data_IF_255742596805
#
_entry.id   IF_255742596805
#
_cell.length_a   1.000
_cell.length_b   1.000
_cell.length_c   1.000
_cell.angle_alpha   90.00
_cell.angle_beta   90.00
_cell.angle_gamma   90.00
#
_symmetry.space_group_name_H-M   'P 1'
#
loop_
_entity.id
_entity.type
_entity.pdbx_description
1 polymer ?
#
# COMPACT_ATOMS: atom_id res chain seq x y z
N UNK A 1 -10.54 18.53 -33.15
CA UNK A 1 -10.26 17.54 -32.29
C UNK A 1 -9.85 17.68 -31.00
N UNK A 2 -10.75 17.03 -30.16
CA UNK A 2 -11.09 17.54 -28.95
C UNK A 2 -10.66 16.96 -28.13
N UNK A 3 -10.00 17.44 -26.96
CA UNK A 3 -8.52 16.89 -26.00
C UNK A 3 -9.29 15.60 -25.15
N UNK A 4 -9.03 14.44 -25.52
CA UNK A 4 -9.44 12.98 -24.59
C UNK A 4 -8.54 13.49 -23.25
N UNK A 5 -7.64 14.20 -23.04
CA UNK A 5 -6.52 14.33 -22.25
C UNK A 5 -7.06 14.99 -20.30
N UNK A 6 -8.14 15.41 -21.14
CA UNK A 6 -8.72 16.59 -19.52
C UNK A 6 -9.79 15.83 -18.93
N UNK A 7 -10.65 14.39 -19.81
CA UNK A 7 -11.35 13.91 -19.15
C UNK A 7 -10.46 13.05 -18.60
N UNK A 8 -9.19 12.22 -18.60
CA UNK A 8 -9.36 10.82 -17.76
C UNK A 8 -8.85 11.33 -17.01
N UNK A 9 -7.51 12.89 -16.89
CA UNK A 9 -7.30 13.43 -15.24
C UNK A 9 -7.63 13.77 -14.22
N UNK A 10 -9.34 14.29 -14.82
CA UNK A 10 -9.85 14.35 -13.78
C UNK A 10 -10.42 13.07 -12.95
N UNK A 11 -10.70 12.29 -14.08
CA UNK A 11 -10.66 10.90 -13.29
C UNK A 11 -9.96 9.97 -12.92
N UNK A 12 -8.48 10.42 -12.35
CA UNK A 12 -7.92 9.89 -11.89
C UNK A 12 -7.81 10.95 -10.50
N UNK A 13 -7.94 12.07 -10.54
CA UNK A 13 -7.83 12.86 -9.41
C UNK A 13 -9.01 12.96 -8.52
N UNK A 14 -10.25 12.43 -8.94
CA UNK A 14 -11.60 12.06 -8.33
C UNK A 14 -11.39 10.77 -7.79
N UNK A 15 -10.96 9.95 -8.30
CA UNK A 15 -10.46 8.16 -7.90
C UNK A 15 -9.02 8.74 -6.53
N UNK A 16 -8.18 9.49 -6.76
CA UNK A 16 -6.99 9.78 -5.29
C UNK A 16 -7.85 10.44 -4.15
N UNK A 17 -8.94 11.29 -4.89
CA UNK A 17 -9.71 12.14 -3.54
C UNK A 17 -10.52 10.83 -2.71
N UNK A 18 -10.79 10.21 -4.05
CA UNK A 18 -11.92 9.00 -3.07
C UNK A 18 -10.49 7.99 -2.41
N UNK A 19 -9.70 7.80 -2.59
CA UNK A 19 -8.53 7.10 -2.10
C UNK A 19 -8.17 7.47 -0.69
N UNK A 20 -7.72 8.58 -1.06
CA UNK A 20 -7.25 9.48 0.18
C UNK A 20 -8.56 8.88 1.60
N UNK A 21 -9.58 9.36 0.93
CA UNK A 21 -10.67 9.14 1.85
C UNK A 21 -10.97 7.48 2.81
N UNK A 22 -10.53 6.51 1.86
CA UNK A 22 -10.93 5.31 2.02
C UNK A 22 -9.22 4.64 2.99
N UNK A 23 -8.47 5.28 2.52
CA UNK A 23 -7.33 4.94 2.98
C UNK A 23 -6.42 5.87 4.56
N UNK A 24 -7.10 7.07 4.18
CA UNK A 24 -6.31 7.85 5.63
C UNK A 24 -5.11 8.52 5.33
N UNK A 25 -4.85 8.10 4.07
CA UNK A 25 -3.46 9.18 3.78
C UNK A 25 -3.57 9.98 2.88
N UNK A 26 -2.92 11.32 3.04
CA UNK A 26 -3.24 12.17 1.76
C UNK A 26 -3.21 12.04 0.32
N UNK A 27 -3.73 12.74 0.01
CA UNK A 27 -3.36 12.38 -2.10
C UNK A 27 -2.27 12.29 -2.73
N UNK A 28 -1.10 13.13 -1.83
CA UNK A 28 0.32 13.37 -1.82
C UNK A 28 1.44 12.02 -1.73
N UNK A 29 1.09 11.48 -0.85
CA UNK A 29 1.34 10.07 -0.54
C UNK A 29 1.07 8.91 -1.14
N UNK A 30 -0.45 8.97 -1.56
CA UNK A 30 -1.07 8.15 -2.60
C UNK A 30 0.27 8.35 -3.79
N UNK A 31 0.03 10.16 -4.68
CA UNK A 31 0.99 9.67 -5.67
C UNK A 31 2.07 9.69 -5.44
N UNK A 32 2.79 9.85 -3.86
CA UNK A 32 4.16 9.39 -4.29
C UNK A 32 4.45 8.16 -4.57
N UNK A 33 3.36 6.89 -4.11
CA UNK A 33 3.57 5.26 -4.55
C UNK A 33 3.75 5.21 -5.84
N UNK A 34 3.40 6.21 -7.54
CA UNK A 34 3.70 5.64 -8.35
C UNK A 34 2.58 4.91 -8.55
N UNK A 35 1.22 4.19 -8.13
CA UNK A 35 0.34 3.20 -8.05
C UNK A 35 -0.45 3.79 -8.56
N UNK A 36 -1.01 5.43 -8.32
CA UNK A 36 -2.11 5.92 -8.31
C UNK A 36 -3.26 5.76 -10.04
N UNK A 37 -2.02 5.66 -10.98
CA UNK A 37 -2.69 5.29 -12.42
C UNK A 37 -3.02 3.85 -12.61
N UNK A 38 -1.93 2.83 -12.45
CA UNK A 38 -2.43 1.63 -12.36
C UNK A 38 -3.77 1.18 -11.16
N UNK A 39 -3.67 1.65 -10.36
CA UNK A 39 -5.04 1.21 -9.29
C UNK A 39 -6.23 1.89 -9.80
N UNK A 40 -5.90 3.36 -10.80
CA UNK A 40 -7.34 3.61 -11.22
C UNK A 40 -7.61 2.67 -12.12
N UNK A 41 -6.57 2.41 -13.19
CA UNK A 41 -6.97 1.40 -14.88
C UNK A 41 -7.89 -0.08 -14.19
N UNK A 42 -6.68 -0.55 -12.70
CA UNK A 42 -7.05 -2.01 -12.11
C UNK A 42 -8.84 -2.19 -11.94
N UNK A 43 -9.26 -0.80 -10.95
CA UNK A 43 -10.61 -0.59 -10.56
C UNK A 43 -11.35 -0.87 -11.86
N UNK A 44 -10.94 0.10 -12.92
CA UNK A 44 -11.94 0.32 -14.63
C UNK A 44 -12.33 -0.76 -15.52
N UNK A 45 -11.10 -1.86 -14.86
CA UNK A 45 -11.05 -3.04 -15.34
C UNK A 45 -11.90 -4.12 -14.58
N UNK A 46 -11.92 -3.81 -13.38
CA UNK A 46 -12.56 -5.06 -12.86
C UNK A 46 -13.92 -4.76 -12.26
N UNK A 47 -14.65 -3.44 -12.15
CA UNK A 47 -15.93 -3.17 -11.72
C UNK A 47 -16.53 -2.38 -12.78
N UNK A 48 -15.64 -1.97 -13.66
CA UNK A 48 -16.36 -0.83 -14.67
C UNK A 48 -16.44 0.64 -14.52
N UNK A 49 -16.43 1.24 -15.46
CA UNK A 49 -16.55 2.48 -14.84
C UNK A 49 -17.73 3.22 -14.18
N UNK A 50 -19.10 3.08 -14.85
CA UNK A 50 -20.38 3.34 -14.01
C UNK A 50 -20.09 3.07 -12.12
N UNK A 51 -19.82 1.24 -12.41
CA UNK A 51 -19.21 1.49 -10.67
C UNK A 51 -18.70 2.05 -10.31
N UNK A 52 -17.51 2.28 -10.74
CA UNK A 52 -16.71 3.41 -9.69
C UNK A 52 -17.45 4.58 -9.67
N UNK A 53 -17.75 5.31 -10.27
CA UNK A 53 -18.70 6.63 -10.53
C UNK A 53 -19.76 6.66 -9.37
N UNK A 54 -20.20 5.50 -9.43
CA UNK A 54 -21.44 5.06 -8.44
C UNK A 54 -20.96 5.23 -6.83
N UNK A 55 -19.46 4.66 -6.62
CA UNK A 55 -18.67 4.88 -5.18
C UNK A 55 -18.39 6.39 -5.06
N UNK A 56 -17.74 7.02 -6.31
CA UNK A 56 -17.48 8.47 -5.95
C UNK A 56 -18.61 9.18 -5.81
N UNK A 57 -19.68 9.12 -6.65
CA UNK A 57 -20.81 9.55 -6.07
C UNK A 57 -21.40 9.25 -4.39
N UNK A 58 -21.20 7.46 -4.23
CA UNK A 58 -21.91 7.76 -2.73
C UNK A 58 -21.23 8.42 -1.73
N UNK A 59 -19.86 8.04 -2.09
CA UNK A 59 -18.51 9.04 -1.41
C UNK A 59 -18.93 10.66 -1.16
N UNK A 60 -19.27 11.28 -1.89
CA UNK A 60 -19.49 12.57 -1.84
C UNK A 60 -21.04 12.90 -1.28
N UNK A 61 -21.95 12.11 -1.57
CA UNK A 61 -23.45 12.20 -0.64
C UNK A 61 -22.78 12.33 0.58
N UNK A 62 -22.07 10.79 1.60
CA UNK A 62 -21.61 10.85 2.52
C UNK A 62 -20.68 12.19 3.35
N UNK A 63 -20.48 13.03 2.38
CA UNK A 63 -19.07 14.20 2.79
C UNK A 63 -18.02 13.83 2.78
N UNK A 64 -17.73 12.84 1.83
CA UNK A 64 -15.96 11.62 2.20
C UNK A 64 -15.97 11.00 2.95
N UNK A 65 -17.07 10.68 3.97
CA UNK A 65 -16.97 9.74 5.17
C UNK A 65 -16.98 8.28 4.40
N UNK A 66 -16.32 7.13 4.68
CA UNK A 66 -16.68 5.76 3.92
C UNK A 66 -17.40 5.03 5.13
N UNK A 67 -17.91 5.38 5.79
CA UNK A 67 -18.91 4.43 7.28
C UNK A 67 -20.18 4.96 6.68
N UNK A 68 -19.96 6.26 6.26
CA UNK A 68 -21.11 6.57 6.05
C UNK A 68 -22.25 6.15 4.50
N UNK A 69 -21.02 5.57 3.39
CA UNK A 69 -21.85 5.08 2.56
C UNK A 69 -22.51 3.85 3.13
N UNK A 70 -23.32 3.76 2.51
CA UNK A 70 -24.91 2.85 2.86
C UNK A 70 -25.13 1.86 1.46
N UNK A 71 -24.15 2.14 0.41
CA UNK A 71 -24.44 1.16 -0.94
C UNK A 71 -23.59 0.01 -0.81
N UNK A 72 -24.57 -0.98 -1.07
CA UNK A 72 -23.71 -2.24 -0.35
C UNK A 72 -22.39 -2.34 -2.04
N UNK A 73 -22.91 -2.16 -2.88
CA UNK A 73 -21.82 -2.69 -3.87
C UNK A 73 -20.70 -1.38 -3.93
N UNK A 74 -21.07 -0.43 -3.73
CA UNK A 74 -20.22 0.88 -3.59
C UNK A 74 -19.18 0.94 -2.29
N UNK A 75 -19.36 0.20 -1.48
CA UNK A 75 -19.12 -0.29 0.17
C UNK A 75 -17.76 -1.59 -0.38
N UNK A 76 -18.57 -2.09 -1.19
CA UNK A 76 -17.48 -3.75 -1.09
C UNK A 76 -16.44 -3.05 -2.51
N UNK A 77 -16.78 -2.31 -3.41
CA UNK A 77 -15.60 -1.52 -4.04
C UNK A 77 -14.59 -0.37 -3.36
N UNK A 78 -14.85 0.46 -2.59
CA UNK A 78 -14.10 0.64 -1.36
C UNK A 78 -13.62 -0.01 -1.16
N UNK A 79 -13.94 -1.18 -0.15
CA UNK A 79 -12.95 -1.70 0.20
C UNK A 79 -11.92 -2.68 -0.33
N UNK A 80 -11.92 -2.92 -1.76
CA UNK A 80 -12.01 -3.53 -2.87
C UNK A 80 -10.33 -2.73 -3.24
N UNK A 81 -10.91 -0.97 -3.01
CA UNK A 81 -9.49 -0.32 -3.70
C UNK A 81 -8.88 -0.09 -2.29
N UNK A 82 -9.35 -0.18 -1.43
CA UNK A 82 -8.46 0.21 -0.07
C UNK A 82 -7.29 -0.78 0.03
N UNK A 83 -7.94 -2.39 0.43
CA UNK A 83 -7.27 -3.27 0.19
C UNK A 83 -6.14 -3.63 -0.38
N UNK A 84 -6.59 -3.03 -1.99
CA UNK A 84 -5.24 -2.94 -2.85
C UNK A 84 -4.66 -1.93 -2.99
N UNK A 85 -4.38 -0.25 -2.30
CA UNK A 85 -3.66 0.25 -1.58
C UNK A 85 -2.93 -0.41 -0.69
N UNK A 86 -3.05 -1.22 0.40
CA UNK A 86 -2.60 -1.58 1.52
C UNK A 86 -1.52 -2.57 1.17
N UNK A 87 -2.27 -3.54 0.25
CA UNK A 87 -1.89 -4.87 -0.34
C UNK A 87 -1.10 -4.99 -1.81
N UNK A 88 -1.19 -3.82 -2.51
CA UNK A 88 -1.20 -4.43 -3.72
C UNK A 88 -1.90 -5.45 -4.47
N UNK A 89 -2.47 -5.71 -3.68
CA UNK A 89 -3.74 -7.09 -4.28
C UNK A 89 -4.83 -6.42 -4.36
N UNK A 90 -6.14 -6.76 -5.60
CA UNK A 90 -7.21 -6.63 -5.76
C UNK A 90 -7.96 -7.97 -4.93
N UNK A 91 -8.50 -7.48 -4.05
CA UNK A 91 -9.38 -8.76 -4.07
C UNK A 91 -10.34 -9.38 -4.57
N UNK A 92 -11.49 -10.52 -4.33
CA UNK A 92 -11.95 -10.88 -4.59
C UNK A 92 -13.32 -10.44 -3.96
N UNK A 93 -14.30 -9.55 -4.63
CA UNK A 93 -15.68 -9.48 -4.46
C UNK A 93 -17.01 -9.66 -4.25
N UNK A 94 -17.69 -9.95 -3.26
CA UNK A 94 -18.57 -10.71 -2.78
C UNK A 94 -19.19 -10.98 -3.94
N UNK A 95 -20.21 -12.45 -3.87
CA UNK A 95 -20.48 -12.71 -4.95
C UNK A 95 -21.51 -12.15 -5.91
N UNK A 96 -22.84 -11.78 -5.13
CA UNK A 96 -23.78 -10.95 -4.78
C UNK A 96 -23.55 -9.31 -5.96
N UNK A 97 -22.45 -8.88 -4.84
CA UNK A 97 -21.66 -7.72 -5.79
C UNK A 97 -21.65 -8.20 -7.55
N UNK A 98 -20.47 -8.89 -7.84
CA UNK A 98 -19.62 -9.49 -8.62
C UNK A 98 -21.19 -9.65 -9.78
N UNK A 99 -21.71 -10.80 -9.44
CA UNK A 99 -23.12 -11.02 -9.84
C UNK A 99 -23.69 -9.56 -10.53
N UNK A 100 -23.94 -8.70 -9.41
CA UNK A 100 -24.83 -7.37 -10.13
C UNK A 100 -24.35 -6.75 -11.05
N UNK A 101 -22.90 -6.41 -10.47
CA UNK A 101 -22.07 -5.67 -12.02
C UNK A 101 -22.30 -6.65 -13.42
N UNK A 102 -22.93 -7.69 -13.36
CA UNK A 102 -22.22 -8.04 -14.83
C UNK A 102 -21.27 -7.90 -15.21
N UNK A 103 -20.22 -8.50 -14.96
CA UNK A 103 -18.34 -8.85 -15.48
C UNK A 103 -18.15 -10.06 -15.81
N UNK A 104 -17.96 -10.10 -17.34
CA UNK A 104 -17.65 -11.44 -17.69
C UNK A 104 -15.70 -11.80 -16.85
N UNK A 105 -14.99 -11.22 -16.30
CA UNK A 105 -14.11 -11.34 -16.20
C UNK A 105 -14.28 -12.16 -14.56
N UNK A 106 -13.07 -13.28 -14.15
CA UNK A 106 -13.37 -13.79 -13.44
C UNK A 106 -13.37 -13.03 -11.70
N UNK A 107 -13.74 -13.65 -10.82
CA UNK A 107 -13.98 -12.69 -9.61
C UNK A 107 -13.04 -14.09 -8.52
N UNK A 108 -11.53 -13.25 -9.04
CA UNK A 108 -10.70 -13.60 -8.23
C UNK A 108 -9.51 -12.76 -7.89
N UNK A 109 -8.96 -12.93 -6.51
CA UNK A 109 -7.59 -11.90 -6.20
C UNK A 109 -6.49 -12.50 -7.13
N UNK A 110 -5.79 -11.48 -7.28
CA UNK A 110 -4.76 -11.16 -7.92
C UNK A 110 -3.87 -9.38 -7.43
N UNK A 111 -2.48 -10.03 -7.23
CA UNK A 111 -1.59 -8.95 -7.30
C UNK A 111 -1.87 -8.39 -8.51
N UNK A 112 -1.76 -7.15 -8.16
CA UNK A 112 -2.35 -5.77 -9.58
C UNK A 112 -0.34 -5.63 -10.24
N UNK A 113 1.04 -5.56 -9.29
CA UNK A 113 2.34 -5.75 -10.00
C UNK A 113 3.23 -6.26 -8.63
N UNK A 114 4.05 -6.41 -9.64
CA UNK A 114 5.37 -6.76 -8.83
C UNK A 114 5.70 -5.40 -7.73
N UNK A 115 5.37 -4.14 -8.13
CA UNK A 115 5.70 -3.09 -7.60
C UNK A 115 4.85 -2.87 -6.71
N UNK A 116 3.05 -3.17 -6.76
CA UNK A 116 2.49 -2.88 -5.95
C UNK A 116 3.10 -3.76 -4.28
N UNK A 117 3.34 -4.57 -4.41
CA UNK A 117 3.63 -4.98 -3.32
C UNK A 117 4.48 -4.12 -2.67
N UNK A 118 5.33 -3.59 -2.85
CA UNK A 118 6.61 -2.63 -2.73
C UNK A 118 5.96 -1.68 -2.15
N UNK A 119 5.27 -1.18 -2.90
CA UNK A 119 4.77 0.58 -2.74
C UNK A 119 3.22 -0.25 -1.24
N UNK A 120 2.70 -0.94 -1.76
CA UNK A 120 1.83 -1.01 -0.72
C UNK A 120 1.67 -0.41 1.03
N UNK A 121 0.77 0.29 1.20
CA UNK A 121 0.59 1.44 2.45
C UNK A 121 0.60 0.99 3.77
N UNK A 122 0.60 -0.85 3.68
CA UNK A 122 0.73 -1.06 5.04
C UNK A 122 2.17 -1.17 5.73
N UNK A 123 2.96 -0.86 5.09
CA UNK A 123 4.53 -1.03 5.25
C UNK A 123 4.52 0.44 5.82
N UNK A 124 4.28 1.31 5.65
CA UNK A 124 3.81 2.67 6.23
C UNK A 124 3.32 2.45 7.32
N UNK A 125 2.17 1.73 8.07
CA UNK A 125 1.38 1.60 8.69
C UNK A 125 1.95 1.25 10.14
N UNK A 126 3.22 0.26 10.17
CA UNK A 126 3.92 0.26 11.18
C UNK A 126 5.29 0.39 11.02
N UNK A 127 5.54 1.71 10.73
CA UNK A 127 7.13 2.15 10.10
C UNK A 127 7.72 1.03 9.94
N UNK A 128 7.54 -0.19 8.80
CA UNK A 128 8.43 -1.34 8.45
C UNK A 128 8.77 -1.08 7.11
N UNK A 129 9.28 -1.85 6.23
CA UNK A 129 9.41 -1.98 4.91
C UNK A 129 9.43 -3.26 4.33
N UNK A 130 9.41 -3.29 3.01
CA UNK A 130 9.04 -4.73 1.97
C UNK A 130 9.92 -5.27 1.98
N UNK A 131 10.22 -6.71 2.59
CA UNK A 131 11.30 -7.76 2.76
C UNK A 131 11.47 -7.92 1.30
N UNK A 132 13.27 -7.86 1.33
CA UNK A 132 13.97 -7.75 -0.07
C UNK A 132 13.32 -6.86 -0.99
N UNK A 133 12.66 -5.95 -1.45
CA UNK A 133 12.11 -4.78 -2.14
C UNK A 133 12.15 -3.14 -2.04
N UNK A 134 13.09 -2.97 -0.77
CA UNK A 134 13.22 -1.66 -0.67
C UNK A 134 14.30 -1.75 0.33
N UNK A 135 15.19 -0.70 0.13
CA UNK A 135 16.38 -0.39 1.64
C UNK A 135 15.83 0.35 2.68
N UNK A 136 16.34 -0.14 3.79
CA UNK A 136 17.40 -1.38 4.10
C UNK A 136 16.84 -2.61 3.78
N UNK A 137 17.71 -3.29 2.42
CA UNK A 137 17.26 -4.53 1.79
C UNK A 137 17.60 -5.96 2.78
N UNK A 138 17.90 -6.61 1.97
CA UNK A 138 18.51 -7.92 2.29
C UNK A 138 19.62 -8.10 2.95
N UNK A 139 20.22 -8.58 3.95
CA UNK A 139 21.55 -8.03 4.83
C UNK A 139 21.25 -7.55 6.14
N UNK A 140 20.40 -6.32 5.76
CA UNK A 140 20.62 -5.27 6.78
C UNK A 140 19.89 -5.77 7.93
N UNK A 141 19.82 -6.58 8.32
CA UNK A 141 19.59 -7.70 9.70
C UNK A 141 20.60 -7.67 10.37
N UNK A 142 21.79 -7.86 10.12
CA UNK A 142 23.18 -7.66 10.35
C UNK A 142 23.73 -6.59 11.34
N UNK A 143 22.85 -5.50 10.74
CA UNK A 143 23.62 -4.23 10.91
C UNK A 143 22.43 -3.42 12.42
N UNK A 144 22.89 -2.53 13.30
CA UNK A 144 22.17 -2.10 14.30
C UNK A 144 21.24 -1.25 13.53
N UNK A 145 20.47 -0.76 14.45
CA UNK A 145 19.02 0.32 13.43
C UNK A 145 20.06 1.63 14.07
N UNK A 146 19.51 2.70 13.15
CA UNK A 146 20.42 3.56 13.42
C UNK A 146 20.20 4.37 14.62
N UNK A 147 21.40 4.91 14.95
CA UNK A 147 21.52 5.65 16.45
C UNK A 147 21.52 4.78 17.61
N UNK A 148 21.39 3.23 17.41
CA UNK A 148 21.92 2.35 18.29
C UNK A 148 23.37 2.46 18.68
N UNK A 149 23.70 1.75 19.64
CA UNK A 149 25.11 2.36 20.28
C UNK A 149 25.66 0.93 20.11
N UNK A 150 26.79 0.77 19.52
CA UNK A 150 27.94 -0.02 18.46
C UNK A 150 27.99 -0.95 19.60
N UNK A 151 27.85 -1.99 19.19
CA UNK A 151 27.67 -3.72 20.04
C UNK A 151 29.56 -3.58 19.83
N UNK A 152 30.00 -4.17 20.80
CA UNK A 152 31.63 -4.50 20.44
C UNK A 152 31.32 -5.73 19.75
N UNK A 153 32.39 -5.45 18.73
CA UNK A 153 32.10 -7.01 17.90
C UNK A 153 33.30 -8.23 18.81
N UNK A 154 32.31 -9.29 19.11
CA UNK A 154 33.06 -10.62 19.43
C UNK A 154 34.10 -11.05 18.92
N UNK A 155 35.33 -10.24 19.44
CA UNK A 155 36.82 -10.87 18.94
C UNK A 155 37.59 -9.79 19.25
N UNK A 156 36.74 -8.38 19.70
CA UNK A 156 37.52 -7.09 20.58
C UNK A 156 38.02 -7.04 21.80
N UNK A 157 37.41 -8.30 22.83
CA UNK A 157 37.59 -8.79 23.73
C UNK A 157 39.10 -9.28 23.65
N UNK A 158 40.16 -8.06 23.77
CA UNK A 158 41.82 -8.56 23.84
C UNK A 158 42.27 -9.08 25.60
N UNK A 159 41.62 -10.30 25.59
CA UNK A 159 42.67 -11.03 26.51
C UNK A 159 44.27 -10.26 27.01
N UNK A 160 43.93 -9.32 27.57
CA UNK A 160 45.40 -9.47 28.65
C UNK A 160 45.10 -9.61 29.75
N UNK A 161 46.03 -11.10 29.77
CA UNK A 161 46.46 -12.00 30.74
C UNK A 161 47.47 -11.18 31.97
N UNK A 162 47.25 -11.37 32.79
CA UNK A 162 48.13 -10.14 33.73
C UNK A 162 49.23 -11.30 33.96
N UNK A 163 50.25 -10.23 33.41
CA UNK A 163 51.93 -11.14 33.76
C UNK A 163 52.08 -11.85 34.76
N UNK A 164 52.92 -12.51 34.91
CA UNK A 164 53.20 -13.70 36.45
C UNK A 164 53.87 -12.39 37.04
N UNK A 165 53.26 -12.12 38.48
CA UNK A 165 54.21 -11.52 39.54
C UNK A 165 55.28 -11.95 39.75
N UNK A 166 56.32 -11.10 39.58
CA UNK A 166 57.96 -11.59 39.93
C UNK A 166 57.83 -11.27 41.51
N UNK A 167 58.18 -12.83 42.40
CA UNK A 167 58.07 -12.92 43.41
C UNK A 167 59.82 -12.68 43.62
N UNK A 168 60.23 -10.96 44.29
CA UNK A 168 61.70 -10.85 44.94
C UNK A 168 61.54 -11.24 46.67
N UNK A 169 62.65 -11.39 46.44
CA UNK A 169 63.59 -11.95 47.88
C UNK A 169 63.62 -10.86 48.66
#
# INVERSE_FOLDING_TARGET
>A
MTPKTSTSARSLDDFITASAALTGFDAFDLHATGMAGLYHDTALEQVGRPAVARLLGALAAAGGDPDGVTDETARDIARAIAHMWYLGVWPQLAASVHTALGRERANTAFTVSPEAYAEGLVWRTFDGHPAGAKPPGFGTWADPPPGAPAVPRAGERGTRLPGPREAGS
#
